data_IF_238963945187
#
_entry.id   IF_238963945187
#
_cell.length_a   1.000
_cell.length_b   1.000
_cell.length_c   1.000
_cell.angle_alpha   90.00
_cell.angle_beta   90.00
_cell.angle_gamma   90.00
#
_symmetry.space_group_name_H-M   'P 1'
#
loop_
_entity.id
_entity.type
_entity.pdbx_description
1 polymer ?
#
# COMPACT_ATOMS: atom_id res chain seq x y z
N UNK A 1 -3.09 -12.82 4.53
CA UNK A 1 -3.70 -12.31 3.57
C UNK A 1 -4.03 -13.93 2.22
N UNK A 2 -3.72 -14.60 2.23
CA UNK A 2 -3.89 -15.93 1.25
C UNK A 2 -5.52 -15.78 1.58
N UNK A 3 -6.31 -15.82 2.67
CA UNK A 3 -8.21 -15.92 2.39
C UNK A 3 -8.58 -14.60 1.71
N UNK A 4 -7.89 -13.44 1.88
CA UNK A 4 -8.62 -12.47 1.11
C UNK A 4 -8.08 -12.12 -0.12
N UNK A 5 -6.57 -12.43 -0.55
CA UNK A 5 -6.51 -12.91 -2.21
C UNK A 5 -7.67 -13.84 -2.80
N UNK A 6 -7.76 -14.67 -2.06
CA UNK A 6 -8.81 -15.72 -2.62
C UNK A 6 -10.21 -15.18 -2.65
N UNK A 7 -10.80 -14.51 -2.12
CA UNK A 7 -11.90 -13.77 -1.73
C UNK A 7 -12.50 -12.86 -2.98
N UNK A 8 -11.00 -11.87 -2.96
CA UNK A 8 -10.84 -10.66 -3.97
C UNK A 8 -10.98 -11.73 -5.39
N UNK A 9 -10.25 -13.13 -5.95
CA UNK A 9 -9.57 -13.60 -7.12
C UNK A 9 -8.75 -12.40 -7.17
N UNK A 10 -7.74 -12.33 -6.38
CA UNK A 10 -6.36 -11.87 -7.06
C UNK A 10 -5.83 -12.77 -7.68
N UNK A 11 -5.34 -11.99 -8.95
CA UNK A 11 -4.37 -12.96 -10.23
C UNK A 11 -3.28 -13.67 -9.26
N UNK A 12 -2.50 -14.53 -9.94
CA UNK A 12 -1.46 -15.42 -9.52
C UNK A 12 -0.17 -13.90 -9.43
N UNK A 13 -0.21 -12.89 -10.69
CA UNK A 13 0.55 -12.16 -10.60
C UNK A 13 0.46 -10.99 -9.62
N UNK A 14 0.04 -11.03 -9.11
CA UNK A 14 -0.52 -9.86 -7.39
C UNK A 14 0.25 -10.91 -6.03
N UNK A 15 1.51 -10.40 -5.80
CA UNK A 15 1.85 -10.91 -4.33
C UNK A 15 1.16 -10.04 -3.21
N UNK A 16 0.50 -10.59 -2.31
CA UNK A 16 -0.62 -10.52 -1.31
C UNK A 16 0.69 -10.72 0.23
N UNK A 17 1.17 -9.27 0.06
CA UNK A 17 2.08 -9.85 1.32
C UNK A 17 1.43 -8.81 2.76
N UNK A 18 1.81 -9.60 3.39
CA UNK A 18 1.63 -9.10 4.92
C UNK A 18 2.72 -8.74 6.00
N UNK A 19 2.33 -7.37 6.53
CA UNK A 19 3.03 -6.72 7.31
C UNK A 19 2.77 -6.71 8.64
N UNK A 20 2.31 -7.97 9.01
CA UNK A 20 1.93 -7.69 10.23
C UNK A 20 2.69 -7.29 11.99
N UNK A 21 3.63 -7.20 11.34
CA UNK A 21 4.07 -5.93 12.85
C UNK A 21 4.37 -5.03 12.51
N UNK A 22 3.53 -4.41 11.11
CA UNK A 22 4.07 -2.60 10.83
C UNK A 22 5.69 -2.51 10.66
N UNK A 23 6.23 -3.49 10.84
CA UNK A 23 7.94 -3.03 9.96
C UNK A 23 8.58 -2.33 9.33
N UNK A 24 7.83 -2.85 7.93
CA UNK A 24 8.21 -1.89 6.64
C UNK A 24 7.65 -0.57 6.39
N UNK A 25 6.22 -1.01 7.08
CA UNK A 25 5.20 0.76 7.25
C UNK A 25 5.75 1.68 7.93
N UNK A 26 6.74 1.04 9.26
CA UNK A 26 7.43 2.26 10.18
C UNK A 26 8.32 2.36 9.52
N UNK A 27 9.40 1.94 8.58
CA UNK A 27 10.38 1.61 8.19
C UNK A 27 10.47 2.81 6.89
N UNK A 28 9.24 3.07 6.23
CA UNK A 28 8.69 4.22 5.50
C UNK A 28 8.06 5.49 6.63
N UNK A 29 7.63 5.65 7.56
CA UNK A 29 7.62 6.98 7.95
C UNK A 29 5.64 6.72 7.43
N UNK A 30 5.14 5.81 7.02
CA UNK A 30 3.47 5.75 6.50
C UNK A 30 2.89 5.22 7.64
N UNK A 31 2.97 5.71 8.75
CA UNK A 31 2.01 4.69 9.87
C UNK A 31 0.34 5.91 10.01
N UNK A 32 -0.82 5.28 10.20
CA UNK A 32 -1.74 5.83 10.33
C UNK A 32 -2.31 5.24 11.71
N UNK A 33 -2.69 6.16 12.75
CA UNK A 33 -3.07 5.58 14.02
C UNK A 33 -4.76 5.77 13.67
N UNK A 34 -5.11 4.54 13.28
CA UNK A 34 -6.70 4.11 12.92
C UNK A 34 -7.63 4.04 14.04
N UNK A 35 -6.86 4.18 15.35
CA UNK A 35 -7.46 3.42 16.57
C UNK A 35 -8.88 3.63 16.66
N UNK A 36 -9.11 5.00 16.45
CA UNK A 36 -10.97 5.75 16.73
C UNK A 36 -11.42 4.90 15.54
N UNK A 37 -11.44 3.94 14.66
CA UNK A 37 -12.06 3.28 13.93
C UNK A 37 -11.84 1.66 14.37
N UNK A 38 -11.34 1.20 15.34
CA UNK A 38 -10.83 -0.43 16.18
C UNK A 38 -9.94 -1.01 15.41
N UNK A 39 -9.27 -0.76 14.67
CA UNK A 39 -8.40 -0.41 13.69
C UNK A 39 -6.73 -0.74 14.17
N UNK A 40 -6.39 -0.05 15.35
CA UNK A 40 -4.87 -0.03 15.61
C UNK A 40 -4.00 1.10 14.47
N UNK A 41 -2.98 0.03 14.71
CA UNK A 41 -1.62 0.96 13.86
C UNK A 41 -1.99 0.92 12.82
N UNK A 42 -2.35 1.68 11.24
CA UNK A 42 -1.94 0.48 9.84
C UNK A 42 -1.14 1.95 9.21
N UNK A 43 -0.76 1.33 7.76
CA UNK A 43 -0.38 1.89 6.37
C UNK A 43 -0.95 2.82 6.40
N UNK A 44 -0.74 4.33 6.04
CA UNK A 44 -1.33 5.15 4.86
C UNK A 44 -1.84 4.59 3.65
N UNK A 45 -2.54 5.22 2.57
CA UNK A 45 -2.32 4.24 1.81
C UNK A 45 -2.04 4.99 0.51
N UNK A 46 -1.20 4.23 -0.08
CA UNK A 46 -0.06 4.69 -0.75
C UNK A 46 0.53 3.24 -1.95
N UNK A 47 0.68 4.14 -3.00
CA UNK A 47 1.62 3.54 -3.99
C UNK A 47 3.08 3.97 -4.22
N UNK A 48 3.84 2.63 -4.73
CA UNK A 48 5.38 3.03 -4.68
C UNK A 48 5.69 2.40 -5.70
N UNK A 49 6.60 2.78 -6.40
CA UNK A 49 7.46 1.85 -7.61
C UNK A 49 8.71 2.60 -7.04
N UNK A 50 9.44 1.21 -7.20
CA UNK A 50 11.07 0.74 -6.22
C UNK A 50 11.66 0.23 -7.64
N UNK A 51 13.19 0.07 -7.35
CA UNK A 51 13.93 -0.82 -8.98
C UNK A 51 15.64 -0.67 -8.04
N UNK A 52 15.81 -1.45 -7.57
CA UNK A 52 17.36 -1.58 -6.97
C UNK A 52 17.02 -1.42 -5.46
N UNK A 53 16.11 -1.19 -4.65
CA UNK A 53 15.78 -1.09 -3.57
C UNK A 53 15.90 0.68 -3.34
N UNK A 54 15.76 1.08 -4.55
CA UNK A 54 15.55 3.03 -4.63
C UNK A 54 14.29 2.94 -4.81
N UNK A 55 13.44 4.17 -4.18
CA UNK A 55 11.79 4.43 -4.66
C UNK A 55 12.09 5.47 -5.53
N UNK A 56 11.61 4.60 -6.53
CA UNK A 56 11.65 5.83 -7.69
C UNK A 56 10.30 6.86 -7.86
N UNK A 57 8.97 6.37 -7.64
CA UNK A 57 7.75 7.07 -7.60
C UNK A 57 7.05 6.40 -5.99
N UNK A 58 6.64 7.54 -5.42
CA UNK A 58 5.52 7.63 -4.20
C UNK A 58 4.64 8.32 -4.03
N UNK A 59 3.42 7.59 -4.05
CA UNK A 59 2.16 8.39 -4.20
C UNK A 59 1.70 8.16 -2.44
N UNK A 60 1.40 9.16 -2.01
CA UNK A 60 0.43 8.83 -0.90
C UNK A 60 -0.52 9.38 -1.32
N UNK A 61 -1.92 8.76 -0.33
CA UNK A 61 -3.17 9.74 -0.34
C UNK A 61 -3.19 10.94 0.54
N UNK A 62 -4.41 11.83 0.52
CA UNK A 62 -4.71 12.35 1.60
C UNK A 62 -5.76 11.12 2.19
N UNK A 63 -5.89 12.12 3.99
CA UNK A 63 -6.67 11.54 4.28
C UNK A 63 -8.31 10.79 3.54
N UNK A 64 -8.88 9.72 3.79
CA UNK A 64 -9.74 9.21 3.10
C UNK A 64 -9.76 9.63 1.86
N UNK A 65 -9.06 9.82 1.13
CA UNK A 65 -8.93 9.93 -0.34
C UNK A 65 -8.55 8.20 -0.91
N UNK A 66 -8.59 8.52 -2.65
CA UNK A 66 -8.66 7.37 -3.46
C UNK A 66 -7.93 7.98 -4.94
N UNK A 67 -6.56 8.70 -5.11
CA UNK A 67 -6.58 9.45 -6.42
C UNK A 67 -5.54 9.16 -6.92
N UNK A 68 -4.56 9.28 -6.29
CA UNK A 68 -3.05 9.16 -6.77
C UNK A 68 -2.57 7.61 -6.91
N UNK A 69 -3.02 6.77 -5.91
CA UNK A 69 -2.35 5.76 -5.55
C UNK A 69 -3.13 4.67 -6.97
N UNK A 70 -3.98 4.35 -7.68
CA UNK A 70 -4.55 3.45 -8.07
C UNK A 70 -3.38 3.09 -9.47
N UNK A 71 -3.94 2.54 -9.96
CA UNK A 71 -3.11 1.42 -10.70
C UNK A 71 -3.13 2.28 -11.99
N UNK A 72 -3.92 2.90 -12.54
CA UNK A 72 -3.94 3.77 -13.54
C UNK A 72 -3.04 5.02 -13.43
N UNK A 73 -2.79 5.40 -12.48
CA UNK A 73 -2.24 6.69 -11.80
C UNK A 73 -0.43 6.05 -11.74
N UNK A 74 -0.25 5.02 -11.33
CA UNK A 74 1.05 4.63 -11.51
C UNK A 74 1.75 3.45 -12.87
N UNK A 75 0.75 3.61 -13.81
CA UNK A 75 1.38 3.12 -15.19
C UNK A 75 1.54 4.97 -15.57
N UNK A 76 1.20 5.41 -15.34
CA UNK A 76 1.08 6.86 -16.15
C UNK A 76 2.38 7.54 -15.66
N UNK A 77 3.07 6.78 -14.47
CA UNK A 77 4.49 7.85 -13.86
C UNK A 77 5.54 6.63 -14.76
N UNK A 78 5.70 5.39 -15.36
CA UNK A 78 6.10 4.32 -16.31
C UNK A 78 5.91 4.75 -17.82
N UNK A 79 5.63 5.29 -18.06
CA UNK A 79 4.98 5.97 -19.84
C UNK A 79 6.27 6.92 -19.80
#
# INVERSE_FOLDING_TARGET
MQAWAASEKAPASIAMLADGNGAFTKALGLELDASGFGMGLRAQRFALYADDGVIKVLHIEAPGEFKVSGADAMLAELT
#
